data_IF_377178155877
#
_entry.id   IF_377178155877
#
_cell.length_a   1.000
_cell.length_b   1.000
_cell.length_c   1.000
_cell.angle_alpha   90.00
_cell.angle_beta   90.00
_cell.angle_gamma   90.00
#
_symmetry.space_group_name_H-M   'P 1'
#
loop_
_entity.id
_entity.type
_entity.pdbx_description
1 polymer ?
#
# COMPACT_ATOMS: atom_id res chain seq x y z
N UNK A 1 -18.43 1.33 17.03
CA UNK A 1 -17.27 1.75 16.71
C UNK A 1 -15.73 0.96 17.12
N UNK A 2 -15.87 0.43 17.75
CA UNK A 2 -14.73 -0.51 18.39
C UNK A 2 -13.55 -1.38 17.50
N UNK A 3 -14.75 -1.52 16.26
CA UNK A 3 -14.13 -2.99 15.50
C UNK A 3 -13.19 -1.37 14.46
N UNK A 4 -13.46 -0.49 14.51
CA UNK A 4 -13.12 1.15 13.44
C UNK A 4 -11.86 0.76 14.68
N UNK A 5 -11.82 0.96 15.76
CA UNK A 5 -10.40 1.62 16.78
C UNK A 5 -8.93 0.63 16.62
N UNK A 6 -9.57 -0.59 16.81
CA UNK A 6 -9.06 -1.42 16.90
C UNK A 6 -8.18 -2.32 15.42
N UNK A 7 -8.54 -1.49 14.21
CA UNK A 7 -8.26 -1.73 12.99
C UNK A 7 -7.90 -0.82 12.35
N UNK A 8 -7.34 0.47 13.73
CA UNK A 8 -7.09 1.47 12.96
C UNK A 8 -5.41 1.23 13.90
N UNK A 9 -4.35 2.33 13.79
CA UNK A 9 -3.43 2.45 14.44
C UNK A 9 -3.79 3.12 15.97
N UNK A 10 -3.86 2.42 16.84
CA UNK A 10 -4.07 3.09 18.18
C UNK A 10 -3.33 3.28 19.39
N UNK A 11 -2.84 4.19 19.70
CA UNK A 11 -1.00 4.35 20.32
C UNK A 11 -1.54 4.93 21.87
N UNK A 12 -1.10 3.86 22.52
CA UNK A 12 -1.22 4.21 24.05
C UNK A 12 0.40 4.53 24.79
N UNK A 13 0.37 5.38 25.68
CA UNK A 13 1.45 6.00 26.37
C UNK A 13 1.91 4.83 27.79
N UNK A 14 3.05 4.58 27.75
CA UNK A 14 2.57 3.83 29.12
C UNK A 14 3.29 4.78 30.50
N UNK A 15 2.75 4.09 31.90
CA UNK A 15 2.96 4.87 32.66
C UNK A 15 4.71 4.78 33.44
N UNK A 16 5.62 5.72 33.49
CA UNK A 16 6.71 5.31 33.41
C UNK A 16 8.09 5.47 32.54
N UNK A 17 7.46 5.67 31.21
CA UNK A 17 8.25 5.71 30.54
C UNK A 17 7.69 6.52 29.35
N UNK A 18 8.20 7.42 28.13
CA UNK A 18 7.72 8.09 27.61
C UNK A 18 7.63 7.63 26.16
N UNK A 19 7.40 6.12 26.06
CA UNK A 19 7.33 4.95 25.09
C UNK A 19 5.62 4.68 24.89
N UNK A 20 5.63 4.87 23.84
CA UNK A 20 4.59 4.98 22.91
C UNK A 20 4.10 3.39 22.38
N UNK A 21 3.43 2.89 22.25
CA UNK A 21 2.73 1.43 21.86
C UNK A 21 1.93 1.33 21.50
N UNK A 22 1.85 0.86 20.01
CA UNK A 22 0.82 0.62 18.97
C UNK A 22 0.02 -0.30 19.15
N UNK A 23 -1.23 -0.58 19.73
CA UNK A 23 -1.62 -1.84 20.20
C UNK A 23 -3.03 -2.01 18.45
N UNK A 24 -2.98 -1.38 18.37
CA UNK A 24 -3.91 -1.65 17.39
C UNK A 24 -3.54 -2.14 16.05
N UNK A 25 -4.69 -2.88 15.22
CA UNK A 25 -3.97 -3.68 14.02
C UNK A 25 -3.64 -3.36 12.82
N UNK A 26 -3.31 -2.30 12.66
CA UNK A 26 -2.95 -1.89 11.21
C UNK A 26 -3.11 -1.70 10.59
N UNK A 27 -4.80 -2.73 9.65
CA UNK A 27 -5.26 -3.05 8.98
C UNK A 27 -5.74 -1.54 7.96
N UNK A 28 -5.54 -0.32 8.78
CA UNK A 28 -6.15 1.18 8.11
C UNK A 28 -5.27 1.94 8.50
N UNK A 29 -4.60 3.26 7.44
CA UNK A 29 -4.99 3.86 8.04
C UNK A 29 -5.12 5.35 7.71
N UNK A 30 -5.46 6.33 8.06
CA UNK A 30 -6.42 7.30 7.77
C UNK A 30 -5.39 8.51 7.66
N UNK A 31 -4.60 8.86 8.33
CA UNK A 31 -3.42 9.63 7.87
C UNK A 31 -3.12 9.46 6.77
N UNK A 32 -2.02 8.45 6.33
CA UNK A 32 -1.57 8.30 5.03
C UNK A 32 -2.53 7.46 3.80
N UNK A 33 -3.47 7.74 4.05
CA UNK A 33 -4.68 7.02 2.64
C UNK A 33 -4.41 5.31 2.65
N UNK A 34 -3.01 4.87 3.27
CA UNK A 34 -2.65 3.66 2.73
C UNK A 34 -3.66 2.83 3.24
N UNK A 35 -3.74 1.44 2.41
CA UNK A 35 -4.75 0.30 2.47
C UNK A 35 -4.11 -0.93 2.69
N UNK A 36 -4.08 -1.87 3.58
CA UNK A 36 -3.52 -3.28 3.45
C UNK A 36 -4.38 -4.17 2.21
N UNK A 37 -3.52 -4.17 1.48
CA UNK A 37 -4.04 -4.77 0.20
C UNK A 37 -4.50 -6.40 0.17
N UNK A 38 -5.95 -6.76 0.14
CA UNK A 38 -6.83 -7.85 0.06
C UNK A 38 -7.05 -8.23 1.51
N UNK A 39 -6.81 -6.96 2.98
CA UNK A 39 -7.34 -6.91 4.01
C UNK A 39 -8.83 -6.44 4.15
N UNK A 40 -8.57 -4.57 3.50
CA UNK A 40 -9.34 -3.90 4.16
C UNK A 40 -10.06 -2.46 2.26
N UNK A 41 -10.56 -2.30 2.16
CA UNK A 41 -11.06 -1.39 1.19
C UNK A 41 -12.08 -0.28 1.81
N UNK A 42 -11.46 0.73 1.21
CA UNK A 42 -12.18 2.05 1.40
C UNK A 42 -13.29 2.19 0.54
N UNK A 43 -14.59 2.21 0.96
CA UNK A 43 -15.65 2.28 0.36
C UNK A 43 -15.93 4.47 -0.11
N UNK A 44 -16.96 4.91 -0.42
CA UNK A 44 -17.74 6.15 -0.47
C UNK A 44 -17.36 6.57 1.28
N UNK A 45 -17.75 6.12 2.20
CA UNK A 45 -18.30 6.37 3.54
C UNK A 45 -17.26 5.52 4.65
N UNK A 46 -17.61 3.93 4.00
CA UNK A 46 -17.64 2.92 4.85
C UNK A 46 -16.06 2.28 4.72
N UNK A 47 -15.30 1.62 5.92
CA UNK A 47 -14.37 1.02 5.73
C UNK A 47 -14.92 -0.92 5.15
N UNK A 48 -14.49 -1.18 4.15
CA UNK A 48 -14.86 -2.77 4.39
C UNK A 48 -13.78 -3.63 4.22
N UNK A 49 -14.31 -4.93 5.03
CA UNK A 49 -13.18 -5.71 5.79
C UNK A 49 -13.00 -6.96 4.82
N UNK A 50 -12.14 -8.13 4.15
CA UNK A 50 -11.90 -9.09 3.82
C UNK A 50 -12.13 -10.37 4.99
N UNK A 51 -12.78 -11.30 4.12
CA UNK A 51 -12.47 -12.34 4.59
C UNK A 51 -11.51 -13.23 5.52
N UNK A 52 -10.16 -12.80 4.73
CA UNK A 52 -8.88 -12.60 5.57
C UNK A 52 -8.62 -11.83 6.58
N UNK A 53 -8.78 -10.96 6.94
CA UNK A 53 -9.19 -9.92 8.19
C UNK A 53 -9.80 -10.32 8.89
N UNK A 54 -11.08 -10.75 8.77
CA UNK A 54 -12.09 -11.49 10.05
C UNK A 54 -11.34 -12.41 10.58
N UNK A 55 -10.38 -12.93 10.38
CA UNK A 55 -9.80 -14.06 11.08
C UNK A 55 -8.76 -13.13 12.08
N UNK A 56 -7.80 -12.41 11.69
CA UNK A 56 -6.84 -11.76 13.41
C UNK A 56 -7.84 -11.18 13.91
N UNK A 57 -8.77 -9.97 13.33
CA UNK A 57 -9.90 -9.63 14.28
C UNK A 57 -10.37 -10.56 15.66
N UNK A 58 -11.03 -11.79 15.06
CA UNK A 58 -11.57 -12.58 15.70
C UNK A 58 -10.95 -13.21 16.66
N UNK A 59 -9.45 -13.47 16.41
CA UNK A 59 -8.24 -14.11 17.55
C UNK A 59 -8.15 -13.32 18.09
N UNK A 60 -7.98 -11.77 17.91
CA UNK A 60 -7.49 -10.28 18.83
C UNK A 60 -8.95 -10.31 20.01
N UNK A 61 -9.57 -10.45 19.22
CA UNK A 61 -10.73 -10.34 20.37
C UNK A 61 -11.45 -11.26 21.26
N UNK A 62 -10.86 -12.74 20.73
CA UNK A 62 -10.76 -13.71 21.96
C UNK A 62 -9.21 -13.70 23.04
N UNK A 63 -7.84 -13.26 22.31
CA UNK A 63 -7.04 -13.31 23.31
C UNK A 63 -6.83 -11.87 24.18
N UNK A 64 -7.30 -10.69 23.78
CA UNK A 64 -7.22 -9.77 24.25
C UNK A 64 -9.21 -9.14 24.47
N UNK A 65 -9.95 -9.72 25.17
CA UNK A 65 -11.07 -9.99 25.70
C UNK A 65 -11.32 -8.00 26.56
N UNK A 66 -10.12 -7.92 26.79
CA UNK A 66 -10.33 -6.07 27.95
C UNK A 66 -10.01 -5.56 27.24
N UNK A 67 -9.20 -5.27 26.15
CA UNK A 67 -8.93 -4.29 25.45
C UNK A 67 -10.35 -3.57 24.69
N UNK A 68 -11.05 -4.97 24.10
CA UNK A 68 -12.07 -4.23 23.42
C UNK A 68 -13.12 -3.53 24.55
N UNK A 69 -13.40 -4.20 25.70
CA UNK A 69 -14.26 -3.93 26.33
C UNK A 69 -14.23 -2.70 27.23
N UNK A 70 -12.81 -2.26 27.41
CA UNK A 70 -12.33 -0.91 27.70
C UNK A 70 -12.45 0.56 26.58
N UNK A 71 -12.36 -0.29 25.26
CA UNK A 71 -12.94 0.50 24.11
C UNK A 71 -14.37 0.75 23.64
N UNK A 72 -15.00 -0.39 23.88
CA UNK A 72 -16.63 -0.34 24.22
C UNK A 72 -17.17 0.96 25.36
N UNK A 73 -16.35 1.00 26.20
CA UNK A 73 -16.75 2.05 27.57
C UNK A 73 -16.20 3.27 27.25
N UNK A 74 -15.01 3.28 26.33
CA UNK A 74 -14.36 5.12 26.55
C UNK A 74 -14.61 5.44 25.25
N UNK A 75 -16.46 5.27 25.03
CA UNK A 75 -17.07 6.11 23.77
C UNK A 75 -16.72 7.60 23.82
N UNK A 76 -15.96 7.96 22.92
CA UNK A 76 -15.44 9.57 22.60
C UNK A 76 -14.17 10.01 23.92
N UNK A 77 -13.28 9.49 24.36
CA UNK A 77 -12.64 9.54 25.62
C UNK A 77 -11.40 8.85 25.03
N UNK A 78 -9.73 9.79 24.50
CA UNK A 78 -8.80 9.24 23.93
C UNK A 78 -8.64 8.83 24.76
N UNK A 79 -8.27 7.45 24.94
CA UNK A 79 -7.54 6.45 26.40
C UNK A 79 -6.05 6.48 26.22
N UNK A 80 -5.09 7.28 26.95
CA UNK A 80 -3.95 7.59 26.06
C UNK A 80 -2.90 6.76 27.41
N UNK A 81 -3.71 6.40 28.00
CA UNK A 81 -2.83 5.66 29.50
C UNK A 81 -2.74 4.16 29.56
N UNK A 82 -1.69 3.53 29.74
CA UNK A 82 -2.08 1.90 29.49
C UNK A 82 -2.55 1.69 30.55
N UNK A 83 -2.18 1.89 31.75
CA UNK A 83 -2.58 1.90 33.18
C UNK A 83 -4.20 1.31 32.81
N UNK A 84 -5.00 2.12 32.43
CA UNK A 84 -6.73 2.23 32.17
C UNK A 84 -6.79 0.89 31.77
N UNK A 85 -6.19 0.24 30.82
CA UNK A 85 -6.08 -0.85 30.08
C UNK A 85 -5.99 -1.97 30.70
N UNK A 86 -4.68 -2.17 31.39
CA UNK A 86 -4.09 -3.78 32.46
C UNK A 86 -3.49 -2.72 34.13
N UNK A 87 -4.89 -2.43 34.82
CA UNK A 87 -4.41 -2.72 36.28
C UNK A 87 -3.64 -3.69 36.73
N UNK A 88 -3.49 -4.81 36.55
CA UNK A 88 -2.74 -5.87 37.39
C UNK A 88 -1.55 -6.56 36.35
N UNK A 89 -1.52 -6.53 35.49
CA UNK A 89 -0.55 -7.37 34.20
C UNK A 89 -0.43 -6.41 33.50
N UNK A 90 0.40 -4.99 33.91
CA UNK A 90 0.75 -4.12 32.50
C UNK A 90 1.69 -4.77 31.26
N UNK A 91 2.73 -4.80 32.02
CA UNK A 91 4.04 -5.07 31.29
C UNK A 91 3.78 -6.40 30.59
N UNK A 92 3.61 -7.27 30.82
CA UNK A 92 3.21 -8.71 30.62
C UNK A 92 2.38 -8.84 29.34
N UNK A 93 0.99 -7.78 30.06
CA UNK A 93 0.35 -8.03 28.62
C UNK A 93 0.64 -7.29 27.40
N UNK A 94 0.96 -5.81 27.45
CA UNK A 94 1.89 -4.93 26.92
C UNK A 94 2.72 -6.00 25.92
N UNK A 95 4.07 -6.27 26.51
CA UNK A 95 5.11 -7.31 25.95
C UNK A 95 3.63 -8.58 24.86
N UNK A 96 3.18 -9.13 25.56
CA UNK A 96 2.16 -10.04 24.48
C UNK A 96 1.35 -9.56 23.39
N UNK A 97 0.85 -8.25 23.47
CA UNK A 97 0.02 -7.79 22.71
C UNK A 97 1.09 -6.68 21.59
N UNK A 98 2.34 -6.79 21.72
CA UNK A 98 3.65 -6.69 21.20
C UNK A 98 3.95 -7.72 19.91
N UNK A 99 4.29 -8.84 21.07
CA UNK A 99 4.51 -9.68 20.23
C UNK A 99 3.75 -10.28 19.57
N UNK A 100 2.48 -10.48 19.60
CA UNK A 100 1.38 -11.04 18.71
C UNK A 100 1.56 -10.03 17.34
N UNK A 101 1.12 -8.48 17.55
CA UNK A 101 1.42 -8.30 16.68
C UNK A 101 2.54 -8.00 15.56
N UNK A 102 3.48 -7.98 16.41
CA UNK A 102 4.53 -8.41 15.18
C UNK A 102 4.85 -9.55 14.55
N UNK A 103 4.06 -10.56 15.49
CA UNK A 103 3.99 -12.31 14.46
C UNK A 103 2.89 -11.84 13.29
N UNK A 104 1.86 -11.68 13.69
CA UNK A 104 0.24 -11.60 13.18
C UNK A 104 -0.15 -10.57 12.53
N UNK A 105 0.39 -8.89 13.03
CA UNK A 105 0.09 -7.88 12.60
C UNK A 105 0.89 -7.43 11.30
N UNK A 106 0.11 -6.49 10.24
CA UNK A 106 0.20 -6.83 9.14
C UNK A 106 1.75 -5.93 8.61
N UNK A 107 2.86 -6.79 9.16
CA UNK A 107 4.38 -5.38 9.14
C UNK A 107 4.95 -5.96 7.61
N UNK A 108 4.29 -6.99 6.82
CA UNK A 108 5.27 -7.90 5.79
C UNK A 108 4.83 -6.53 4.65
N UNK A 109 4.47 -5.33 4.53
CA UNK A 109 4.95 -3.87 3.48
C UNK A 109 6.33 -4.52 3.25
N UNK A 110 7.23 -3.71 4.05
CA UNK A 110 8.55 -3.64 3.85
C UNK A 110 8.85 -5.07 3.42
N UNK A 111 8.86 -6.34 3.78
CA UNK A 111 9.36 -7.86 3.39
C UNK A 111 8.68 -8.03 1.97
N UNK A 112 7.93 -7.49 1.33
CA UNK A 112 6.99 -7.63 0.33
C UNK A 112 7.30 -7.02 -0.65
N UNK A 113 7.43 -5.67 -0.47
CA UNK A 113 8.42 -4.50 -1.11
C UNK A 113 9.91 -4.77 -1.29
N UNK A 114 10.71 -5.24 -0.31
CA UNK A 114 12.25 -6.11 -0.68
C UNK A 114 11.90 -6.92 -2.21
N UNK A 115 10.76 -8.34 -1.41
CA UNK A 115 10.77 -8.88 -2.45
C UNK A 115 10.44 -9.03 -4.00
N UNK A 116 9.66 -7.75 -4.29
CA UNK A 116 9.19 -7.06 -5.58
C UNK A 116 10.49 -6.38 -6.23
N UNK A 117 11.49 -5.90 -4.74
CA UNK A 117 12.59 -5.27 -5.72
C UNK A 117 14.02 -5.80 -5.77
N UNK A 118 14.01 -7.06 -5.58
CA UNK A 118 14.79 -8.13 -5.33
C UNK A 118 14.83 -8.68 -7.13
N UNK A 119 13.26 -9.25 -7.04
CA UNK A 119 12.43 -9.64 -8.41
C UNK A 119 12.99 -8.63 -9.21
N UNK A 120 12.17 -7.62 -9.30
CA UNK A 120 12.60 -6.54 -10.32
C UNK A 120 14.02 -6.45 -10.46
N UNK A 121 15.39 -6.50 -9.62
CA UNK A 121 16.63 -6.18 -10.05
C UNK A 121 16.81 -7.77 -10.69
N UNK A 122 16.33 -8.95 -9.97
CA UNK A 122 16.72 -9.96 -11.35
C UNK A 122 15.76 -9.79 -12.64
N UNK A 123 15.10 -9.22 -13.35
CA UNK A 123 14.21 -9.40 -14.37
C UNK A 123 15.28 -8.71 -15.18
N UNK A 124 15.84 -7.11 -14.50
CA UNK A 124 16.30 -6.38 -15.16
C UNK A 124 17.38 -6.69 -15.68
N UNK A 125 18.27 -7.05 -14.99
CA UNK A 125 19.67 -8.01 -15.16
C UNK A 125 19.63 -8.86 -16.66
N UNK A 126 17.88 -9.41 -16.54
CA UNK A 126 17.99 -10.34 -18.48
C UNK A 126 17.88 -9.46 -19.35
N UNK A 127 17.32 -7.79 -19.50
CA UNK A 127 17.21 -7.39 -20.50
C UNK A 127 17.98 -6.68 -20.59
N UNK A 128 18.75 -7.59 -21.59
CA UNK A 128 20.11 -7.24 -22.57
C UNK A 128 19.76 -6.54 -23.52
N UNK A 129 20.26 -4.95 -23.63
CA UNK A 129 19.87 -4.04 -24.67
C UNK A 129 20.76 -4.38 -26.23
N UNK A 130 21.08 -5.59 -26.15
CA UNK A 130 21.94 -5.92 -27.14
C UNK A 130 21.42 -6.56 -27.92
N UNK A 131 20.17 -6.70 -27.74
CA UNK A 131 19.46 -7.30 -28.77
C UNK A 131 17.82 -6.84 -29.16
N UNK A 132 18.02 -5.46 -29.25
CA UNK A 132 17.39 -4.67 -30.06
C UNK A 132 17.48 -5.12 -31.48
N UNK A 133 16.51 -5.66 -31.86
CA UNK A 133 16.84 -5.58 -33.62
C UNK A 133 15.92 -4.63 -34.45
N UNK A 134 17.10 -3.61 -35.06
CA UNK A 134 16.52 -2.78 -36.00
C UNK A 134 16.03 -3.52 -36.92
N UNK A 135 14.21 -2.84 -36.88
CA UNK A 135 13.07 -3.92 -37.68
C UNK A 135 13.20 -2.52 -38.71
N UNK A 136 13.64 -2.11 -40.16
CA UNK A 136 13.24 -1.82 -41.41
C UNK A 136 11.98 -1.96 -41.68
N UNK A 137 11.06 -1.33 -41.24
CA UNK A 137 9.67 -1.32 -41.92
C UNK A 137 9.34 -0.59 -42.91
N UNK A 138 9.30 -0.72 -44.38
CA UNK A 138 9.09 0.17 -45.35
C UNK A 138 7.48 0.30 -45.52
N UNK A 139 6.81 1.15 -46.27
CA UNK A 139 5.27 1.17 -46.21
C UNK A 139 4.29 1.16 -45.37
N UNK A 140 4.75 1.92 -43.82
CA UNK A 140 3.72 1.84 -43.12
C UNK A 140 2.86 2.52 -43.13
N UNK A 141 1.69 2.94 -43.08
CA UNK A 141 0.48 3.63 -43.34
C UNK A 141 0.35 4.79 -42.84
N UNK A 142 0.12 6.07 -43.02
CA UNK A 142 0.11 7.21 -42.06
C UNK A 142 -0.47 7.27 -40.55
N UNK A 143 -1.71 6.17 -41.09
CA UNK A 143 -2.52 6.08 -39.60
C UNK A 143 -2.09 5.27 -39.03
N UNK A 144 -1.07 4.14 -39.17
CA UNK A 144 -0.02 3.59 -38.20
C UNK A 144 0.79 4.25 -37.09
N UNK A 145 0.98 5.27 -37.88
CA UNK A 145 1.75 6.01 -37.31
C UNK A 145 1.65 7.77 -36.24
N UNK A 146 1.91 7.10 -34.58
CA UNK A 146 2.01 8.20 -33.77
C UNK A 146 2.65 9.41 -33.77
N UNK A 147 2.74 10.26 -34.13
CA UNK A 147 3.49 11.90 -33.80
C UNK A 147 3.22 12.03 -32.24
N UNK A 148 4.44 11.65 -31.23
CA UNK A 148 4.49 11.93 -30.10
C UNK A 148 3.79 13.48 -29.56
N UNK A 149 3.77 14.72 -30.15
CA UNK A 149 3.48 15.67 -29.97
C UNK A 149 1.50 15.65 -29.86
N UNK A 150 1.30 14.87 -30.83
CA UNK A 150 -0.76 14.30 -30.66
C UNK A 150 -0.86 13.06 -29.74
N UNK A 151 -0.24 12.92 -29.42
CA UNK A 151 -0.50 11.71 -28.23
C UNK A 151 -1.82 12.37 -27.15
N UNK A 152 -1.47 13.35 -26.47
CA UNK A 152 -2.66 14.26 -25.63
C UNK A 152 -3.71 13.92 -25.98
N UNK A 153 -3.83 14.12 -27.52
CA UNK A 153 -5.43 14.51 -28.35
C UNK A 153 -6.28 13.00 -28.36
N UNK A 154 -5.11 12.12 -29.40
CA UNK A 154 -5.29 10.80 -29.96
C UNK A 154 -5.43 9.87 -28.57
N UNK A 155 -4.76 10.03 -27.49
CA UNK A 155 -4.89 9.43 -26.20
C UNK A 155 -6.18 9.17 -24.88
N UNK A 156 -6.46 10.04 -25.19
CA UNK A 156 -7.78 10.42 -24.37
C UNK A 156 -8.44 9.63 -23.61
N UNK A 157 -8.91 8.78 -24.73
CA UNK A 157 -10.17 8.27 -24.65
C UNK A 157 -9.87 6.11 -24.40
N UNK A 158 -8.31 5.99 -24.13
CA UNK A 158 -7.71 4.78 -23.80
C UNK A 158 -8.45 4.39 -22.71
N UNK A 159 -8.53 3.20 -22.41
CA UNK A 159 -9.23 2.41 -21.07
C UNK A 159 -7.68 1.56 -20.76
N UNK A 160 -7.77 1.45 -19.34
CA UNK A 160 -6.44 0.94 -18.80
C UNK A 160 -7.44 -0.19 -17.74
N UNK A 161 -6.41 -1.17 -17.44
CA UNK A 161 -6.90 -2.20 -16.65
C UNK A 161 -5.51 -2.49 -15.43
N UNK A 162 -5.58 -2.72 -14.12
CA UNK A 162 -4.34 -3.22 -13.54
C UNK A 162 -3.59 -4.34 -14.32
N UNK A 163 -2.39 -4.23 -13.74
CA UNK A 163 -1.61 -5.49 -14.66
C UNK A 163 -1.33 -4.99 -16.55
N UNK A 164 -2.27 -4.03 -17.11
CA UNK A 164 -1.89 -3.98 -18.56
C UNK A 164 -0.06 -3.16 -18.32
N UNK A 165 0.53 -3.77 -19.29
CA UNK A 165 2.17 -3.25 -20.21
C UNK A 165 1.51 -1.64 -21.08
N UNK A 166 2.21 -0.77 -20.54
CA UNK A 166 2.10 0.77 -20.85
C UNK A 166 3.51 1.31 -21.43
N UNK A 167 3.52 2.20 -22.77
CA UNK A 167 4.67 3.13 -22.40
C UNK A 167 4.25 4.47 -22.71
N UNK A 168 5.19 4.75 -22.20
CA UNK A 168 5.45 6.43 -22.28
C UNK A 168 5.44 6.80 -24.01
N UNK A 169 4.37 7.82 -24.69
CA UNK A 169 4.45 8.38 -25.43
C UNK A 169 4.76 9.79 -26.00
N UNK A 170 4.29 10.33 -25.42
CA UNK A 170 4.63 11.74 -25.11
C UNK A 170 6.19 12.14 -24.62
N UNK A 171 6.46 13.23 -25.40
CA UNK A 171 7.81 13.76 -25.59
C UNK A 171 7.77 15.34 -24.42
N UNK A 172 6.77 15.45 -23.59
CA UNK A 172 6.59 16.03 -22.52
C UNK A 172 6.51 15.38 -21.13
N UNK A 173 7.40 15.87 -20.01
CA UNK A 173 7.17 15.38 -18.94
C UNK A 173 8.66 15.06 -18.34
N UNK A 174 8.53 14.30 -17.06
CA UNK A 174 9.32 14.03 -16.22
C UNK A 174 9.99 12.25 -17.03
N UNK A 175 8.95 11.61 -17.23
CA UNK A 175 9.05 10.25 -17.96
C UNK A 175 9.66 10.58 -19.34
N UNK A 176 10.38 9.87 -19.42
CA UNK A 176 11.30 9.35 -20.52
C UNK A 176 10.53 8.49 -21.77
N UNK A 177 10.69 9.29 -23.06
CA UNK A 177 9.69 8.96 -23.89
C UNK A 177 10.35 7.13 -24.36
N UNK A 178 8.97 6.30 -24.42
CA UNK A 178 9.57 4.60 -24.81
C UNK A 178 10.03 4.06 -23.79
N UNK A 179 9.48 4.76 -22.45
CA UNK A 179 9.47 4.22 -20.94
C UNK A 179 8.54 3.19 -21.14
N UNK A 180 8.88 1.92 -20.78
CA UNK A 180 7.93 0.77 -20.39
C UNK A 180 7.79 0.89 -18.83
N UNK A 181 6.00 0.27 -18.95
CA UNK A 181 6.16 -0.08 -17.10
C UNK A 181 4.16 -0.96 -17.63
N UNK A 182 3.85 -0.95 -15.86
CA UNK A 182 3.03 -1.69 -15.94
C UNK A 182 2.13 -1.19 -14.99
N UNK A 183 0.63 -1.29 -15.02
CA UNK A 183 -0.09 -0.32 -14.37
C UNK A 183 -0.30 -1.22 -13.31
N UNK A 184 -0.21 -0.36 -11.82
CA UNK A 184 -0.61 -0.32 -10.53
C UNK A 184 -1.66 -0.04 -10.17
N UNK A 185 -2.49 1.05 -10.23
CA UNK A 185 -3.78 1.49 -9.86
C UNK A 185 -3.99 2.68 -11.04
N UNK A 186 -5.52 2.68 -10.67
CA UNK A 186 -6.04 3.58 -11.88
C UNK A 186 -7.45 4.37 -11.28
N UNK A 187 -6.62 5.96 -10.84
CA UNK A 187 -7.79 6.48 -10.67
C UNK A 187 -8.69 7.40 -11.39
N UNK A 188 -9.79 8.09 -11.15
CA UNK A 188 -10.62 8.70 -12.50
C UNK A 188 -10.07 9.39 -13.52
N UNK A 189 -8.49 10.16 -12.95
CA UNK A 189 -8.27 11.28 -14.12
C UNK A 189 -6.08 10.54 -13.89
N UNK A 190 -5.68 9.61 -13.44
CA UNK A 190 -4.87 9.32 -13.06
C UNK A 190 -4.06 7.99 -13.04
N UNK A 191 -3.32 7.17 -13.47
CA UNK A 191 -2.94 5.93 -13.88
C UNK A 191 -1.53 6.07 -12.89
N UNK A 192 -1.01 5.14 -12.21
CA UNK A 192 -0.27 4.94 -11.74
C UNK A 192 0.53 3.75 -12.06
N UNK A 193 2.04 4.05 -12.58
CA UNK A 193 2.47 3.03 -13.37
C UNK A 193 3.98 2.42 -12.54
N UNK A 194 4.01 1.68 -12.35
CA UNK A 194 5.72 0.93 -12.22
C UNK A 194 6.46 0.94 -13.66
N UNK A 195 7.47 1.60 -13.84
CA UNK A 195 8.54 1.76 -14.97
C UNK A 195 9.46 0.54 -14.57
N UNK A 196 9.76 -0.16 -15.69
CA UNK A 196 10.87 -0.82 -16.08
C UNK A 196 12.29 -0.53 -15.72
N UNK A 197 12.50 0.35 -16.42
CA UNK A 197 13.81 1.42 -16.16
C UNK A 197 13.95 2.45 -15.09
N UNK A 198 15.01 2.72 -14.59
CA UNK A 198 15.50 3.73 -13.48
C UNK A 198 15.15 5.14 -14.45
N UNK A 199 14.91 6.09 -14.27
CA UNK A 199 14.62 7.38 -14.68
C UNK A 199 15.02 8.37 -13.57
N UNK A 200 15.19 9.97 -14.34
CA UNK A 200 15.31 10.46 -12.92
C UNK A 200 13.99 11.53 -12.70
N UNK A 201 13.78 11.56 -11.34
CA UNK A 201 12.74 11.92 -11.42
C UNK A 201 11.08 10.93 -10.52
N UNK A 202 11.99 9.50 -10.40
CA UNK A 202 11.01 8.49 -9.82
C UNK A 202 10.79 8.40 -8.48
N UNK A 203 9.76 8.54 -8.07
CA UNK A 203 9.39 7.72 -6.49
C UNK A 203 9.69 6.47 -6.17
N UNK A 204 10.35 5.95 -5.44
CA UNK A 204 10.15 4.75 -4.73
C UNK A 204 8.85 4.36 -4.16
N UNK A 205 8.73 2.78 -4.13
CA UNK A 205 7.72 2.48 -3.10
C UNK A 205 7.57 2.38 -1.93
N UNK A 206 8.44 2.91 -1.65
CA UNK A 206 8.40 2.81 -0.29
C UNK A 206 8.17 4.06 0.68
N UNK A 207 8.33 5.42 -0.49
CA UNK A 207 8.61 6.70 -0.01
C UNK A 207 6.89 7.22 -0.38
N UNK A 208 6.20 6.24 -0.64
CA UNK A 208 4.52 6.87 -0.96
C UNK A 208 3.39 6.81 -0.02
#
# INVERSE_FOLDING_TARGET
MTLSIITSSEIITLPNSAKTLNIGLNLKFKAKSQKFLGYTRKGENVWEYSEAALNPIAKYKSLFPEVIQKLDYSLGHDVTSADDFFPVDLNGRISAIRAWVKEKGVQDFEKAIAQIELITEKFLVKQNPENMQQAINKNVPRNAILKPAHAIERLRGQKFLLGNRVTMVSDSGMVPISARGTVLSITDKMVEVVFDGPFIGRTSLNNC
#
